data_IF_748160180863
#
_entry.id   IF_748160180863
#
_cell.length_a   1.000
_cell.length_b   1.000
_cell.length_c   1.000
_cell.angle_alpha   90.00
_cell.angle_beta   90.00
_cell.angle_gamma   90.00
#
_symmetry.space_group_name_H-M   'P 1'
#
loop_
_entity.id
_entity.type
_entity.pdbx_description
1 polymer ?
#
# COMPACT_ATOMS: atom_id res chain seq x y z
N UNK A 1 -14.98 -0.44 10.80
CA UNK A 1 -14.38 -0.10 9.55
C UNK A 1 -12.86 -1.26 9.63
N UNK A 2 -12.38 -2.09 8.55
CA UNK A 2 -11.51 -2.71 9.03
C UNK A 2 -10.45 -2.42 7.43
N UNK A 3 -9.23 -2.17 7.24
CA UNK A 3 -8.77 -1.79 6.49
C UNK A 3 -8.02 -3.32 6.01
N UNK A 4 -8.10 -3.98 5.11
CA UNK A 4 -7.28 -5.48 5.09
C UNK A 4 -6.52 -5.23 3.44
N UNK A 5 -4.79 -5.20 4.11
CA UNK A 5 -3.91 -4.98 3.12
C UNK A 5 -3.26 -5.99 2.41
N UNK A 6 -3.42 -6.12 1.39
CA UNK A 6 -2.59 -7.42 0.56
C UNK A 6 -1.35 -6.72 0.32
N UNK A 7 0.26 -7.19 0.53
CA UNK A 7 1.45 -6.44 0.35
C UNK A 7 1.94 -7.21 -0.27
N UNK A 8 2.85 -6.37 -1.65
CA UNK A 8 3.40 -6.69 -2.63
C UNK A 8 4.86 -7.13 -2.38
N UNK A 9 5.45 -6.74 -0.83
CA UNK A 9 7.11 -7.15 0.45
C UNK A 9 6.85 -6.67 1.28
N UNK A 10 7.83 -7.41 1.71
CA UNK A 10 7.79 -7.06 3.50
C UNK A 10 7.79 -5.55 4.02
N UNK A 11 8.14 -4.39 3.14
CA UNK A 11 8.40 -3.33 3.86
C UNK A 11 6.81 -2.14 3.86
N UNK A 12 5.72 -2.96 3.28
CA UNK A 12 4.57 -1.62 2.95
C UNK A 12 4.10 -1.32 4.29
N UNK A 13 4.38 -2.19 5.52
CA UNK A 13 3.99 -1.43 6.94
C UNK A 13 4.49 -0.06 7.56
N UNK A 14 5.73 0.23 6.80
CA UNK A 14 6.75 0.84 7.69
C UNK A 14 6.08 2.34 7.61
N UNK A 15 5.22 3.05 7.37
CA UNK A 15 4.34 4.06 7.84
C UNK A 15 3.56 4.24 8.95
N UNK A 16 3.03 3.18 9.19
CA UNK A 16 2.04 2.56 10.49
C UNK A 16 2.80 1.65 11.58
N UNK A 17 1.98 1.78 12.67
CA UNK A 17 2.31 0.77 14.04
C UNK A 17 0.76 0.26 14.42
N UNK A 18 1.41 -0.77 15.82
CA UNK A 18 -0.37 -1.06 16.39
C UNK A 18 -0.54 -2.18 15.42
N UNK A 19 -0.34 -2.36 14.37
CA UNK A 19 -1.16 -3.65 13.26
C UNK A 19 -0.09 -5.04 12.93
N UNK A 20 -1.12 -5.95 12.90
CA UNK A 20 -0.24 -7.23 12.58
C UNK A 20 -0.13 -7.30 10.85
N UNK A 21 1.18 -7.88 10.77
CA UNK A 21 1.72 -8.40 9.47
C UNK A 21 1.09 -10.24 9.46
N UNK A 22 0.21 -10.46 8.91
CA UNK A 22 0.23 -11.65 8.92
C UNK A 22 1.00 -12.42 7.68
N UNK A 23 1.87 -13.54 7.76
CA UNK A 23 3.25 -14.05 6.48
C UNK A 23 2.09 -15.16 6.42
N UNK A 24 1.14 -15.62 6.69
CA UNK A 24 0.12 -17.07 6.47
C UNK A 24 -1.46 -16.19 6.04
N UNK A 25 -1.69 -16.67 5.08
CA UNK A 25 -3.34 -16.78 4.62
C UNK A 25 -4.29 -17.83 4.72
N UNK A 26 -4.10 -18.62 5.25
CA UNK A 26 -4.73 -19.62 6.11
C UNK A 26 -6.01 -18.98 6.85
N UNK A 27 -7.29 -19.59 6.78
CA UNK A 27 -8.50 -19.21 7.06
C UNK A 27 -8.24 -18.86 8.56
N UNK A 28 -7.42 -19.59 9.78
CA UNK A 28 -7.40 -19.39 11.08
C UNK A 28 -6.30 -18.04 11.06
N UNK A 29 -5.23 -18.05 10.52
CA UNK A 29 -4.51 -16.74 10.32
C UNK A 29 -5.30 -15.73 9.88
N UNK A 30 -6.09 -15.41 8.87
CA UNK A 30 -7.19 -14.81 8.23
C UNK A 30 -7.81 -13.65 9.55
N UNK A 31 -8.48 -14.80 10.30
CA UNK A 31 -9.78 -15.01 10.97
C UNK A 31 -8.65 -14.08 12.58
N UNK A 32 -7.52 -14.16 12.92
CA UNK A 32 -6.70 -13.21 14.02
C UNK A 32 -6.85 -11.62 13.12
N UNK A 33 -6.70 -11.58 12.32
CA UNK A 33 -6.32 -10.53 11.26
C UNK A 33 -7.79 -9.85 11.69
N UNK A 34 -8.72 -10.46 11.47
CA UNK A 34 -10.18 -9.67 11.57
C UNK A 34 -10.35 -9.19 12.89
N UNK A 35 -10.40 -10.46 14.14
CA UNK A 35 -10.12 -10.28 15.39
C UNK A 35 -9.49 -9.51 16.48
N UNK A 36 -8.34 -8.93 15.62
CA UNK A 36 -7.27 -7.86 16.12
C UNK A 36 -8.17 -7.07 16.57
N UNK A 37 -7.92 -6.01 17.47
CA UNK A 37 -8.13 -4.45 17.82
C UNK A 37 -7.69 -3.51 17.08
N UNK A 38 -6.63 -4.09 16.29
CA UNK A 38 -6.40 -2.82 15.49
C UNK A 38 -7.35 -2.73 13.95
N UNK A 39 -7.76 -1.39 13.76
CA UNK A 39 -8.50 -1.48 12.60
C UNK A 39 -8.51 -1.79 11.20
N UNK A 40 -6.34 -1.79 11.47
CA UNK A 40 -5.70 -2.20 9.69
C UNK A 40 -4.51 -3.63 10.77
N UNK A 41 -4.73 -4.47 9.55
CA UNK A 41 -3.71 -5.59 9.18
C UNK A 41 -3.14 -5.89 7.87
N UNK A 42 -2.06 -6.14 8.19
CA UNK A 42 -1.40 -6.45 6.80
C UNK A 42 -1.03 -8.46 6.27
N UNK A 43 -1.20 -9.03 4.61
CA UNK A 43 -1.06 -9.82 4.65
C UNK A 43 0.13 -9.74 3.63
N UNK A 44 0.80 -10.33 3.89
CA UNK A 44 2.50 -10.58 3.25
C UNK A 44 2.30 -11.48 1.80
N UNK A 45 1.76 -11.13 0.78
CA UNK A 45 1.70 -11.79 -0.40
C UNK A 45 2.92 -11.94 -0.97
N UNK A 46 3.97 -11.02 -0.50
CA UNK A 46 5.31 -11.15 -1.60
C UNK A 46 5.30 -11.35 -3.00
N UNK A 47 4.66 -10.56 -3.87
CA UNK A 47 3.87 -11.02 -5.09
C UNK A 47 4.86 -10.31 -6.13
N UNK A 48 5.94 -9.36 -5.51
CA UNK A 48 6.76 -8.57 -6.02
C UNK A 48 8.20 -9.24 -6.60
N UNK A 49 8.19 -10.67 -5.72
CA UNK A 49 9.39 -11.52 -5.77
C UNK A 49 8.56 -12.41 -7.21
N UNK A 50 7.49 -12.75 -7.50
CA UNK A 50 6.76 -13.75 -8.17
C UNK A 50 6.39 -13.53 -9.85
N UNK A 51 6.56 -14.68 -10.61
CA UNK A 51 6.37 -14.78 -12.03
C UNK A 51 5.01 -13.74 -11.73
N UNK A 52 4.09 -13.25 -12.84
CA UNK A 52 2.87 -12.88 -12.99
C UNK A 52 1.77 -13.97 -12.84
N UNK A 53 2.32 -15.26 -13.23
CA UNK A 53 1.37 -16.43 -13.26
C UNK A 53 1.19 -17.01 -12.02
N UNK A 54 1.84 -16.86 -10.84
CA UNK A 54 2.40 -17.11 -9.80
C UNK A 54 2.05 -15.93 -8.57
N UNK A 55 2.31 -14.56 -8.64
CA UNK A 55 1.57 -13.38 -8.44
C UNK A 55 0.09 -13.60 -8.33
N UNK A 56 -0.47 -14.03 -9.46
CA UNK A 56 -2.04 -14.25 -9.54
C UNK A 56 -2.64 -15.12 -8.81
N UNK A 57 -2.21 -16.34 -8.92
CA UNK A 57 -2.21 -17.34 -8.27
C UNK A 57 -2.36 -17.33 -6.79
N UNK A 58 -1.28 -16.86 -5.94
CA UNK A 58 -1.01 -16.47 -4.91
C UNK A 58 -2.23 -15.51 -4.29
N UNK A 59 -2.81 -14.18 -5.08
CA UNK A 59 -3.56 -13.48 -4.72
C UNK A 59 -4.68 -14.28 -4.88
N UNK A 60 -5.33 -14.92 -5.85
CA UNK A 60 -6.90 -15.60 -6.04
C UNK A 60 -6.38 -16.44 -4.93
N UNK A 61 -5.65 -17.20 -4.58
CA UNK A 61 -5.80 -18.08 -2.78
C UNK A 61 -6.15 -17.39 -1.60
N UNK A 62 -5.45 -16.26 -1.47
CA UNK A 62 -6.00 -14.79 -0.54
C UNK A 62 -7.17 -14.18 -0.67
N UNK A 63 -7.02 -14.36 -2.10
CA UNK A 63 -8.90 -14.14 -2.11
C UNK A 63 -10.15 -15.02 -1.13
N UNK A 64 -9.40 -16.54 -2.14
CA UNK A 64 -10.61 -17.33 -1.82
C UNK A 64 -10.41 -17.22 -0.14
N UNK A 65 -9.31 -17.52 0.34
CA UNK A 65 -9.83 -17.82 2.42
C UNK A 65 -10.00 -16.30 2.35
N UNK A 66 -9.78 -15.28 2.06
CA UNK A 66 -10.37 -14.19 2.50
C UNK A 66 -11.92 -14.20 2.49
N UNK A 67 -12.61 -14.36 1.52
CA UNK A 67 -14.01 -14.88 0.97
C UNK A 67 -14.24 -15.70 2.21
N UNK A 68 -13.88 -17.03 2.13
CA UNK A 68 -14.58 -18.02 3.25
C UNK A 68 -14.37 -17.28 4.91
N UNK A 69 -13.56 -16.96 5.25
CA UNK A 69 -13.19 -16.19 6.48
C UNK A 69 -14.49 -15.07 6.45
N UNK A 70 -14.76 -14.05 5.22
CA UNK A 70 -15.57 -13.10 5.64
C UNK A 70 -17.45 -14.12 5.82
N UNK A 71 -17.40 -15.23 4.74
CA UNK A 71 -19.03 -15.59 4.83
C UNK A 71 -18.92 -16.49 6.36
N UNK A 72 -17.63 -16.54 6.67
CA UNK A 72 -18.49 -17.63 7.77
C UNK A 72 -18.45 -16.76 9.48
N UNK A 73 -18.41 -15.55 9.05
CA UNK A 73 -18.77 -14.30 10.24
C UNK A 73 -19.23 -13.18 9.62
N UNK A 74 -20.76 -12.92 10.34
CA UNK A 74 -21.20 -11.78 10.11
C UNK A 74 -20.19 -10.62 10.55
N UNK A 75 -19.19 -9.97 9.89
CA UNK A 75 -18.81 -8.88 10.09
C UNK A 75 -19.52 -7.59 10.20
N UNK A 76 -19.91 -6.72 11.32
CA UNK A 76 -20.97 -5.86 11.07
C UNK A 76 -19.99 -4.56 10.76
N UNK A 77 -18.57 -4.28 10.37
CA UNK A 77 -17.66 -3.46 9.95
C UNK A 77 -17.22 -3.44 8.76
N UNK A 78 -17.37 -2.58 8.01
CA UNK A 78 -16.61 -2.56 6.60
C UNK A 78 -15.69 -2.70 6.40
N UNK A 79 -15.54 -3.55 5.42
CA UNK A 79 -13.80 -4.43 5.06
C UNK A 79 -13.65 -3.53 3.63
N UNK A 80 -13.00 -2.57 3.85
CA UNK A 80 -11.76 -2.16 2.70
C UNK A 80 -10.78 -2.88 2.34
N UNK A 81 -10.51 -2.85 1.21
CA UNK A 81 -9.44 -4.01 0.46
C UNK A 81 -8.53 -2.70 -0.64
N UNK A 82 -7.22 -3.21 0.05
CA UNK A 82 -6.08 -2.26 0.08
C UNK A 82 -4.87 -2.92 -0.89
N UNK A 83 -4.09 -3.02 -1.91
CA UNK A 83 -3.23 -3.75 -2.44
C UNK A 83 -2.32 -2.94 -2.49
N UNK A 84 -1.42 -2.78 -1.78
CA UNK A 84 -0.17 -2.31 -1.32
C UNK A 84 0.98 -2.37 -2.56
N UNK A 85 1.42 -1.30 -3.07
CA UNK A 85 2.80 -1.82 -4.18
C UNK A 85 3.75 -0.50 -3.87
N UNK A 86 4.68 -1.00 -4.96
CA UNK A 86 6.03 -0.12 -4.72
C UNK A 86 5.41 1.40 -5.01
N UNK A 87 6.18 2.30 -4.59
CA UNK A 87 6.15 3.21 -4.54
C UNK A 87 7.12 3.84 -5.75
N UNK A 88 7.82 3.24 -6.25
CA UNK A 88 8.74 3.36 -7.50
C UNK A 88 8.08 2.38 -8.95
N UNK A 89 6.69 2.46 -8.85
CA UNK A 89 5.84 1.84 -9.86
C UNK A 89 5.92 0.35 -10.29
N UNK A 90 7.36 -0.12 -9.67
CA UNK A 90 7.47 -2.00 -9.71
C UNK A 90 6.39 -2.47 -8.89
N UNK A 91 6.66 -3.42 -10.12
CA UNK A 91 5.77 -4.54 -9.28
C UNK A 91 4.59 -5.12 -10.27
N UNK A 92 3.50 -6.02 -9.88
CA UNK A 92 2.17 -6.14 -10.31
C UNK A 92 1.03 -5.06 -10.74
N UNK A 93 1.54 -3.82 -11.03
CA UNK A 93 0.36 -2.73 -10.85
C UNK A 93 -0.65 -2.89 -11.36
N UNK A 94 -1.14 -3.05 -12.45
CA UNK A 94 -2.44 -3.94 -12.90
C UNK A 94 -2.97 -5.41 -12.72
N UNK A 95 -2.04 -6.27 -12.70
CA UNK A 95 -2.55 -7.49 -12.27
C UNK A 95 -2.93 -7.98 -10.94
N UNK A 96 -2.58 -7.35 -10.09
CA UNK A 96 -2.80 -7.53 -8.93
C UNK A 96 -4.18 -6.64 -8.36
N UNK A 97 -4.60 -5.55 -8.64
CA UNK A 97 -5.90 -5.16 -8.78
C UNK A 97 -6.80 -5.51 -9.42
N UNK A 98 -6.71 -6.23 -10.38
CA UNK A 98 -7.41 -6.70 -11.10
C UNK A 98 -7.75 -7.99 -10.98
N UNK A 99 -6.76 -8.84 -10.08
CA UNK A 99 -7.32 -10.17 -9.74
C UNK A 99 -8.19 -10.12 -8.53
N UNK A 100 -7.98 -8.62 -8.00
CA UNK A 100 -8.51 -8.48 -6.32
C UNK A 100 -10.23 -8.49 -6.93
N UNK A 101 -10.12 -7.26 -8.16
CA UNK A 101 -11.39 -6.88 -8.50
C UNK A 101 -12.79 -7.95 -9.04
N UNK A 102 -11.75 -8.98 -9.60
CA UNK A 102 -12.51 -10.42 -9.92
C UNK A 102 -12.66 -11.75 -8.83
N UNK A 103 -12.27 -11.49 -7.85
CA UNK A 103 -12.26 -12.09 -6.65
C UNK A 103 -13.19 -11.50 -5.23
N UNK A 104 -13.14 -10.12 -5.13
CA UNK A 104 -13.47 -9.77 -4.25
C UNK A 104 -14.82 -8.34 -4.93
N UNK A 105 -14.78 -8.44 -6.01
CA UNK A 105 -15.36 -7.35 -6.55
C UNK A 105 -16.88 -7.66 -6.46
N UNK A 106 -17.87 -6.82 -7.00
CA UNK A 106 -17.53 -5.63 -8.48
C UNK A 106 -16.83 -4.86 -7.53
N UNK A 107 -15.92 -3.93 -7.88
CA UNK A 107 -16.02 -2.22 -7.15
C UNK A 107 -16.22 -1.28 -7.98
N UNK A 108 -16.38 -0.50 -7.75
CA UNK A 108 -17.00 0.53 -8.67
C UNK A 108 -16.13 1.46 -9.13
N UNK A 109 -14.51 1.74 -8.37
CA UNK A 109 -13.91 2.31 -9.13
C UNK A 109 -12.38 1.38 -8.30
N UNK A 110 -11.42 1.23 -8.51
CA UNK A 110 -9.82 1.08 -8.57
C UNK A 110 -9.08 2.79 -8.22
N UNK A 111 -8.14 2.87 -7.03
CA UNK A 111 -7.72 4.63 -6.84
C UNK A 111 -6.30 4.11 -7.10
N UNK A 112 -5.31 4.58 -7.99
CA UNK A 112 -3.50 4.58 -7.83
C UNK A 112 -3.16 5.50 -7.22
N UNK A 113 -2.39 5.09 -5.75
CA UNK A 113 -1.86 6.36 -4.83
C UNK A 113 -0.80 5.69 -4.53
N UNK A 114 0.06 6.36 -5.65
CA UNK A 114 1.79 5.75 -5.16
C UNK A 114 2.73 6.16 -4.87
N UNK A 115 2.16 7.36 -4.10
CA UNK A 115 2.65 8.42 -3.58
C UNK A 115 3.17 7.91 -2.11
N UNK A 116 4.45 7.90 -2.10
CA UNK A 116 5.06 7.99 -1.04
C UNK A 116 5.76 9.03 -0.20
N UNK A 117 5.51 10.13 0.63
CA UNK A 117 5.75 11.60 0.69
C UNK A 117 7.15 11.24 1.52
N UNK A 118 7.79 10.27 3.09
CA UNK A 118 8.63 10.49 3.33
C UNK A 118 9.94 9.80 2.64
N UNK A 119 9.18 9.06 1.68
CA UNK A 119 10.35 9.21 0.57
C UNK A 119 10.52 10.21 -0.34
N UNK A 120 10.01 11.24 -0.67
CA UNK A 120 10.12 12.47 -1.91
C UNK A 120 9.32 11.81 -2.96
N UNK A 121 8.39 10.76 -3.19
CA UNK A 121 8.15 9.98 -4.11
C UNK A 121 6.10 10.66 -4.57
N UNK A 122 6.12 11.57 -5.04
CA UNK A 122 4.89 11.89 -5.40
C UNK A 122 4.47 11.83 -7.21
N UNK A 123 2.77 12.32 -6.89
CA UNK A 123 2.35 12.12 -8.20
C UNK A 123 1.74 13.70 -8.43
N UNK A 124 2.35 14.11 -9.34
CA UNK A 124 1.81 15.67 -9.97
C UNK A 124 1.35 15.74 -11.74
N UNK A 125 0.20 15.94 -11.94
CA UNK A 125 -0.27 16.08 -13.45
C UNK A 125 0.02 14.53 -13.57
N UNK A 126 -0.63 13.83 -13.21
CA UNK A 126 -0.67 12.18 -13.38
C UNK A 126 0.89 11.78 -14.03
N UNK A 127 1.60 12.57 -13.03
CA UNK A 127 3.12 11.85 -13.68
C UNK A 127 3.99 11.63 -12.31
N UNK A 128 4.44 10.67 -12.50
CA UNK A 128 5.16 10.57 -10.75
C UNK A 128 6.76 10.62 -11.22
N UNK A 129 7.10 10.79 -9.91
CA UNK A 129 8.51 11.61 -9.53
C UNK A 129 9.30 10.77 -8.35
N UNK A 130 10.41 10.95 -7.97
CA UNK A 130 11.38 10.74 -7.42
C UNK A 130 12.24 12.06 -6.73
N UNK A 131 12.05 12.46 -5.46
CA UNK A 131 12.76 14.06 -5.21
C UNK A 131 13.29 14.85 -6.63
N UNK A 132 12.19 14.92 -7.05
CA UNK A 132 11.81 15.63 -8.41
C UNK A 132 12.02 15.35 -9.68
N UNK A 133 12.73 14.12 -9.49
CA UNK A 133 13.26 13.78 -10.69
C UNK A 133 12.22 12.73 -11.55
N UNK A 134 12.03 12.53 -12.80
CA UNK A 134 10.92 11.88 -13.10
C UNK A 134 10.95 10.51 -12.79
N UNK A 135 10.01 9.99 -12.51
CA UNK A 135 10.78 7.92 -12.26
C UNK A 135 11.12 7.37 -13.32
N UNK A 136 11.22 7.56 -14.66
CA UNK A 136 11.36 6.97 -16.21
C UNK A 136 12.95 7.68 -16.07
N UNK A 137 13.48 8.48 -15.56
CA UNK A 137 14.90 9.04 -15.33
C UNK A 137 15.91 8.40 -13.88
N UNK A 138 14.77 7.64 -13.59
CA UNK A 138 15.71 6.95 -12.70
C UNK A 138 16.46 5.60 -12.58
N UNK A 139 16.99 4.80 -11.73
CA UNK A 139 17.59 3.62 -11.36
C UNK A 139 15.93 2.92 -11.93
N UNK A 140 15.57 2.83 -10.89
CA UNK A 140 13.68 2.41 -10.89
C UNK A 140 13.43 2.01 -11.97
N UNK A 141 13.64 2.53 -13.24
CA UNK A 141 13.20 2.21 -14.80
C UNK A 141 13.59 1.92 -15.27
N UNK A 142 15.00 0.99 -14.92
CA UNK A 142 16.30 -0.29 -15.98
C UNK A 142 15.98 -1.19 -14.76
N UNK A 143 14.89 -1.06 -13.98
CA UNK A 143 14.61 -2.29 -13.26
C UNK A 143 14.35 -3.83 -14.74
N UNK A 144 15.04 -4.97 -14.33
CA UNK A 144 14.87 -6.16 -15.45
C UNK A 144 13.68 -6.73 -15.49
N UNK A 145 12.99 -6.79 -14.58
CA UNK A 145 11.51 -7.49 -14.87
C UNK A 145 10.36 -6.21 -15.05
N UNK A 146 10.53 -5.10 -14.16
CA UNK A 146 9.24 -4.59 -13.98
C UNK A 146 9.41 -2.86 -14.37
N UNK A 147 10.83 -3.20 -15.29
CA UNK A 147 11.41 -1.43 -15.95
C UNK A 147 10.33 -0.54 -16.58
N UNK A 148 10.37 0.03 -17.17
CA UNK A 148 9.31 1.35 -17.91
C UNK A 148 9.98 2.60 -18.70
N UNK A 149 9.46 3.17 -19.37
CA UNK A 149 9.64 4.07 -20.41
C UNK A 149 9.36 5.35 -19.56
N UNK A 150 7.94 5.63 -19.24
CA UNK A 150 7.17 6.76 -18.96
C UNK A 150 6.97 7.10 -17.81
N UNK A 151 7.05 7.74 -17.31
CA UNK A 151 6.65 8.68 -16.30
C UNK A 151 5.06 9.02 -15.41
N UNK A 152 4.44 8.84 -16.68
CA UNK A 152 3.07 8.98 -16.53
C UNK A 152 2.30 7.61 -16.21
N UNK A 153 1.57 7.57 -15.04
CA UNK A 153 1.30 6.94 -14.22
C UNK A 153 0.08 6.27 -15.62
N UNK A 154 -0.83 6.91 -15.91
CA UNK A 154 -2.10 6.71 -17.11
C UNK A 154 -1.82 5.75 -17.98
N UNK A 155 -0.29 6.32 -18.99
CA UNK A 155 0.11 5.62 -20.13
C UNK A 155 0.88 4.19 -19.16
N UNK A 156 1.88 3.96 -18.13
CA UNK A 156 2.37 3.11 -17.28
C UNK A 156 0.95 1.52 -17.17
N UNK A 157 -0.43 2.30 -16.20
CA UNK A 157 -0.95 1.30 -16.41
C UNK A 157 -1.68 0.63 -17.62
N UNK A 158 -1.94 1.84 -18.52
CA UNK A 158 -2.39 1.16 -19.77
C UNK A 158 -1.47 0.18 -20.32
N UNK A 159 0.22 0.58 -20.64
CA UNK A 159 0.72 -0.54 -20.81
C UNK A 159 0.41 -1.90 -20.07
N UNK A 160 0.99 -1.82 -18.79
CA UNK A 160 0.82 -3.32 -18.16
C UNK A 160 -0.53 -3.95 -18.42
N UNK A 161 -1.65 -3.55 -18.57
CA UNK A 161 -2.77 -4.01 -18.88
C UNK A 161 -2.85 -4.85 -19.95
N UNK A 162 -2.04 -4.70 -20.64
CA UNK A 162 -1.95 -5.43 -22.30
C UNK A 162 -3.26 -5.24 -22.99
N UNK A 163 -4.10 -4.52 -22.98
CA UNK A 163 -4.66 -3.88 -23.78
C UNK A 163 -6.28 -4.52 -23.01
N UNK A 164 -6.39 -4.79 -21.60
CA UNK A 164 -7.61 -5.33 -21.06
C UNK A 164 -8.38 -4.26 -20.19
N UNK A 165 -8.07 -2.90 -20.19
CA UNK A 165 -8.73 -2.12 -20.02
C UNK A 165 -8.25 -1.15 -21.46
N UNK A 166 -9.58 0.09 -21.98
CA UNK A 166 -9.33 1.07 -22.25
C UNK A 166 -8.74 2.53 -21.45
N UNK A 167 -8.08 2.94 -22.69
CA UNK A 167 -7.18 4.12 -22.12
C UNK A 167 -7.85 5.44 -21.52
N UNK A 168 -9.25 5.41 -22.35
CA UNK A 168 -10.38 6.57 -21.55
C UNK A 168 -11.08 6.30 -20.72
N UNK A 169 -11.01 4.83 -20.08
CA UNK A 169 -11.67 4.24 -18.73
C UNK A 169 -9.98 4.71 -17.56
N UNK A 170 -9.31 5.19 -17.80
CA UNK A 170 -8.32 5.60 -17.12
C UNK A 170 -8.37 7.14 -16.96
N UNK A 171 -8.80 7.70 -15.75
CA UNK A 171 -8.76 9.05 -14.79
C UNK A 171 -7.80 9.31 -14.55
N UNK A 172 -7.78 10.93 -14.08
CA UNK A 172 -6.46 11.69 -13.54
C UNK A 172 -7.65 12.18 -12.58
N UNK A 173 -7.37 12.37 -11.04
CA UNK A 173 -7.68 13.25 -9.80
C UNK A 173 -6.49 14.16 -9.66
N UNK A 174 -6.62 15.89 -10.61
CA UNK A 174 -5.36 16.32 -10.13
C UNK A 174 -5.46 16.66 -8.73
N UNK A 175 -4.30 17.73 -8.57
CA UNK A 175 -4.03 18.64 -7.43
C UNK A 175 -5.24 19.49 -7.18
N UNK A 176 -5.27 20.08 -8.34
CA UNK A 176 -6.08 20.82 -8.31
C UNK A 176 -7.87 20.53 -7.95
N UNK A 177 -8.47 19.21 -8.60
CA UNK A 177 -9.31 18.63 -8.12
C UNK A 177 -9.30 18.49 -6.48
N UNK A 178 -8.04 17.74 -6.35
CA UNK A 178 -7.90 17.69 -4.55
C UNK A 178 -7.82 18.60 -3.77
N UNK A 179 -7.47 20.09 -4.02
CA UNK A 179 -7.73 21.29 -3.28
C UNK A 179 -9.01 21.49 -3.61
N UNK A 180 -9.94 21.60 -4.51
CA UNK A 180 -11.01 21.92 -4.28
C UNK A 180 -12.22 20.60 -3.40
N UNK A 181 -11.96 19.71 -2.84
CA UNK A 181 -12.39 18.56 -3.10
C UNK A 181 -12.76 18.84 -1.53
N UNK A 182 -14.34 18.83 -1.25
CA UNK A 182 -14.80 18.75 0.14
C UNK A 182 -15.68 17.46 0.16
N UNK A 183 -16.32 17.11 1.73
CA UNK A 183 -17.44 16.35 1.57
C UNK A 183 -18.56 16.89 1.10
N UNK A 184 -19.36 18.09 0.76
CA UNK A 184 -20.16 18.48 0.61
C UNK A 184 -20.85 17.52 -0.64
N UNK A 185 -22.33 17.12 -0.60
CA UNK A 185 -22.86 16.67 -1.68
C UNK A 185 -23.27 17.90 -3.18
N UNK A 186 -22.79 19.50 -2.96
CA UNK A 186 -22.96 19.78 -4.04
C UNK A 186 -21.43 19.76 -4.59
N UNK A 187 -20.92 19.56 -3.77
CA UNK A 187 -19.43 19.67 -4.40
C UNK A 187 -19.29 18.69 -5.86
N UNK A 188 -18.20 19.18 -7.16
CA UNK A 188 -18.10 18.67 -8.16
C UNK A 188 -17.71 17.65 -8.45
N UNK A 189 -16.31 17.48 -7.41
CA UNK A 189 -15.34 16.41 -7.59
C UNK A 189 -15.92 15.33 -7.03
N UNK A 190 -16.74 15.62 -5.54
CA UNK A 190 -17.64 14.88 -4.90
C UNK A 190 -18.49 13.90 -5.25
N UNK A 191 -19.33 14.62 -6.52
CA UNK A 191 -20.45 13.56 -7.15
C UNK A 191 -19.48 13.17 -8.56
N UNK A 192 -18.20 13.34 -8.66
CA UNK A 192 -17.79 12.87 -9.78
C UNK A 192 -17.31 11.12 -9.10
N UNK A 193 -16.80 11.78 -8.11
CA UNK A 193 -16.62 10.46 -6.87
C UNK A 193 -17.07 9.42 -6.93
N UNK A 194 -18.92 10.13 -6.59
CA UNK A 194 -19.95 9.19 -6.26
C UNK A 194 -20.56 8.16 -7.59
N UNK A 195 -20.21 8.82 -8.36
CA UNK A 195 -21.06 8.83 -10.09
C UNK A 195 -19.75 7.03 -10.46
N UNK A 196 -18.64 7.46 -9.76
CA UNK A 196 -17.82 6.28 -10.45
C UNK A 196 -18.67 4.51 -10.61
N UNK A 197 -18.35 4.27 -11.66
CA UNK A 197 -19.09 2.78 -11.53
C UNK A 197 -17.81 1.67 -12.65
N UNK A 198 -18.27 0.28 -12.32
CA UNK A 198 -17.50 -0.52 -13.72
C UNK A 198 -16.27 -0.57 -13.66
N UNK A 199 -15.76 -0.50 -12.30
CA UNK A 199 -14.16 -0.28 -11.65
C UNK A 199 -13.25 0.25 -12.45
N UNK A 200 -13.79 1.64 -12.83
CA UNK A 200 -13.17 2.94 -13.12
C UNK A 200 -11.87 2.71 -12.99
N UNK A 201 -10.46 3.49 -13.45
CA UNK A 201 -9.27 3.58 -13.05
C UNK A 201 -8.98 4.86 -12.39
N UNK A 202 -8.78 5.62 -11.36
CA UNK A 202 -8.41 6.37 -11.22
C UNK A 202 -7.11 6.98 -10.56
N UNK A 203 -6.20 7.73 -11.28
CA UNK A 203 -4.56 7.92 -10.79
C UNK A 203 -4.97 9.28 -9.80
N UNK A 204 -4.35 9.47 -8.64
CA UNK A 204 -4.55 10.30 -7.67
C UNK A 204 -3.46 11.13 -7.64
N UNK A 205 -3.30 12.36 -8.01
CA UNK A 205 -2.13 13.13 -7.82
C UNK A 205 -2.08 13.67 -6.14
N UNK A 206 -0.85 13.79 -5.75
CA UNK A 206 -0.51 13.76 -4.29
C UNK A 206 0.73 14.18 -4.23
N UNK A 207 1.32 15.33 -3.41
CA UNK A 207 2.39 16.14 -3.09
C UNK A 207 2.65 15.99 -1.78
N UNK A 208 1.57 16.08 -0.82
CA UNK A 208 1.62 16.22 0.52
C UNK A 208 0.16 15.64 1.79
N UNK A 209 1.02 15.54 3.00
CA UNK A 209 0.18 14.86 3.78
C UNK A 209 -1.41 15.31 3.85
N UNK A 210 -1.67 16.75 3.50
CA UNK A 210 -2.65 17.67 3.99
C UNK A 210 -3.84 17.13 2.83
N UNK A 211 -3.27 16.79 1.48
CA UNK A 211 -4.23 16.36 0.27
C UNK A 211 -4.88 14.80 0.48
N UNK A 212 -3.96 14.10 1.10
CA UNK A 212 -4.12 12.72 1.59
C UNK A 212 -5.34 12.34 2.59
N UNK A 213 -5.20 13.52 3.38
CA UNK A 213 -5.96 13.52 4.62
C UNK A 213 -7.70 14.03 4.30
N UNK A 214 -7.10 15.04 2.92
CA UNK A 214 -8.74 15.72 2.50
C UNK A 214 -9.43 14.38 1.70
N UNK A 215 -8.63 13.73 1.02
CA UNK A 215 -8.96 12.97 -0.20
C UNK A 215 -9.62 11.57 1.02
N UNK A 216 -8.92 11.45 1.92
CA UNK A 216 -9.22 10.53 3.02
C UNK A 216 -10.37 10.53 3.61
N UNK A 217 -11.11 11.84 3.99
CA UNK A 217 -12.21 12.03 4.63
C UNK A 217 -13.16 12.08 3.73
N UNK A 218 -13.07 12.36 2.41
CA UNK A 218 -14.36 12.03 1.52
C UNK A 218 -14.56 10.68 0.90
N UNK A 219 -13.51 10.30 1.05
CA UNK A 219 -13.36 8.32 0.90
C UNK A 219 -14.13 8.19 1.92
N UNK A 220 -13.78 7.97 2.95
CA UNK A 220 -14.52 7.85 4.47
C UNK A 220 -16.06 7.70 4.34
N UNK A 221 -16.39 8.93 3.60
CA UNK A 221 -17.75 9.18 3.40
C UNK A 221 -18.93 8.07 2.22
N UNK A 222 -17.54 7.80 1.63
CA UNK A 222 -18.10 7.44 0.14
C UNK A 222 -18.18 6.14 0.23
N UNK A 223 -17.40 5.31 0.73
CA UNK A 223 -17.11 4.11 1.08
C UNK A 223 -18.45 3.10 1.70
N UNK A 224 -19.13 4.01 1.99
CA UNK A 224 -20.66 3.76 3.16
C UNK A 224 -21.73 3.42 1.54
N UNK A 225 -21.66 3.54 0.26
CA UNK A 225 -22.24 3.79 -0.47
C UNK A 225 -21.81 3.21 -1.80
N UNK A 226 -20.14 2.74 -1.74
CA UNK A 226 -19.28 2.83 -2.65
C UNK A 226 -18.44 1.69 -2.34
N UNK A 227 -18.24 0.60 -3.46
CA UNK A 227 -16.88 -0.18 -3.49
C UNK A 227 -15.46 0.03 -3.88
N UNK A 228 -14.92 0.55 -3.34
CA UNK A 228 -13.50 0.85 -3.82
C UNK A 228 -12.53 0.03 -3.58
N UNK A 229 -11.75 -0.08 -4.50
CA UNK A 229 -10.45 -0.95 -4.41
C UNK A 229 -9.02 0.15 -4.26
N UNK A 230 -7.60 -0.18 -3.55
CA UNK A 230 -6.75 1.06 -3.71
C UNK A 230 -5.64 -0.07 -3.57
N UNK A 231 -4.94 0.68 -5.42
CA UNK A 231 -3.35 0.68 -5.23
C UNK A 231 -2.26 1.54 -5.06
N UNK A 232 -2.12 1.23 -3.99
CA UNK A 232 -1.30 2.26 -3.08
C UNK A 232 -0.02 2.27 -2.43
N UNK A 233 1.12 3.14 -2.57
CA UNK A 233 2.49 3.25 -1.62
C UNK A 233 1.45 3.15 0.04
N UNK A 234 2.82 3.44 1.07
CA UNK A 234 2.50 3.66 2.24
C UNK A 234 1.94 4.77 2.52
N UNK A 235 2.17 6.17 2.18
CA UNK A 235 1.80 7.18 2.96
C UNK A 235 0.25 7.35 2.95
N UNK A 236 -0.17 6.08 1.76
CA UNK A 236 -2.10 6.55 1.98
C UNK A 236 -2.55 5.78 3.10
N UNK A 237 -1.82 4.51 3.25
CA UNK A 237 -2.69 3.80 3.95
C UNK A 237 -2.54 4.71 5.76
N UNK A 238 -1.30 4.97 6.10
CA UNK A 238 -1.37 5.80 7.53
C UNK A 238 -2.59 7.15 7.37
N UNK A 239 -3.02 7.75 5.91
CA UNK A 239 -3.80 8.73 6.11
C UNK A 239 -5.40 8.12 6.40
N UNK A 240 -5.63 7.08 5.63
CA UNK A 240 -7.04 6.72 5.38
C UNK A 240 -7.10 5.69 6.88
N UNK A 241 -6.37 5.48 7.45
CA UNK A 241 -6.35 4.61 8.74
C UNK A 241 -5.92 5.18 9.90
N UNK A 242 -5.72 6.36 10.26
CA UNK A 242 -5.55 7.32 11.36
C UNK A 242 -4.30 6.95 11.62
N UNK A 243 -3.63 5.77 11.49
CA UNK A 243 -2.46 5.37 12.12
C UNK A 243 -0.78 5.91 11.62
N UNK A 244 -0.73 6.60 12.66
CA UNK A 244 0.64 7.59 12.25
C UNK A 244 1.79 6.75 12.72
N UNK A 245 2.97 6.82 12.57
CA UNK A 245 4.15 6.59 12.98
C UNK A 245 4.57 7.39 13.95
N UNK A 246 4.62 6.07 14.83
CA UNK A 246 4.98 7.24 16.64
C UNK A 246 6.84 7.30 16.39
N UNK A 247 7.27 8.39 17.00
CA UNK A 247 8.70 8.28 17.38
C UNK A 247 8.62 7.30 18.50
N UNK A 248 9.17 6.44 18.27
CA UNK A 248 9.46 5.66 19.88
C UNK A 248 10.33 5.83 20.64
N UNK A 249 10.19 5.92 21.89
CA UNK A 249 10.96 6.13 22.71
C UNK A 249 12.36 5.13 23.35
N UNK A 250 13.22 5.65 23.90
CA UNK A 250 14.10 3.93 24.27
C UNK A 250 13.35 3.49 25.04
N UNK A 251 12.96 3.93 26.26
CA UNK A 251 12.05 3.14 27.34
C UNK A 251 10.96 2.43 26.07
N UNK A 252 10.51 2.50 25.12
CA UNK A 252 9.46 2.13 24.52
C UNK A 252 10.71 0.30 24.08
N UNK A 253 11.68 0.86 23.47
CA UNK A 253 12.28 0.15 22.55
C UNK A 253 13.13 -0.90 23.66
N UNK A 254 13.33 -0.70 24.99
CA UNK A 254 13.67 -1.41 26.30
C UNK A 254 13.00 -2.20 26.66
N UNK A 255 11.51 -2.28 26.61
CA UNK A 255 10.32 -2.65 27.03
C UNK A 255 10.09 -3.91 26.47
N UNK A 256 10.56 -3.77 24.75
CA UNK A 256 10.02 -4.59 23.79
C UNK A 256 11.65 -6.18 23.75
N UNK A 257 12.29 -5.65 24.68
CA UNK A 257 13.82 -6.59 24.77
C UNK A 257 13.13 -7.58 25.82
N UNK A 258 13.38 -9.08 25.19
CA UNK A 258 13.68 -10.05 25.67
C UNK A 258 14.65 -10.15 27.19
N UNK A 259 14.48 -10.43 27.96
CA UNK A 259 15.54 -10.69 29.52
C UNK A 259 15.17 -11.99 29.82
N UNK A 260 16.28 -12.45 30.10
CA UNK A 260 17.17 -13.92 30.88
C UNK A 260 16.24 -13.94 31.99
N UNK A 261 16.37 -14.44 33.02
CA UNK A 261 16.09 -15.28 34.37
C UNK A 261 16.86 -14.00 35.60
N UNK A 262 17.67 -13.64 34.94
CA UNK A 262 18.35 -13.13 36.18
C UNK A 262 18.31 -11.34 35.36
N UNK A 263 17.21 -11.00 34.90
CA UNK A 263 16.67 -9.80 34.27
C UNK A 263 17.46 -8.97 33.36
N UNK A 264 18.65 -9.82 32.66
CA UNK A 264 19.67 -9.30 31.71
C UNK A 264 19.02 -9.10 30.73
N UNK A 265 19.53 -8.44 29.26
CA UNK A 265 18.60 -8.13 28.18
C UNK A 265 19.47 -9.44 27.45
N UNK A 266 18.92 -10.12 26.29
CA UNK A 266 19.22 -11.47 25.78
C UNK A 266 19.97 -10.50 24.26
N UNK A 267 21.17 -10.95 24.04
CA UNK A 267 21.93 -10.35 22.63
C UNK A 267 20.35 -9.91 21.88
N UNK A 268 20.45 -9.54 20.47
CA UNK A 268 20.12 -8.94 19.02
C UNK A 268 20.51 -9.89 18.29
N UNK A 269 20.03 -10.40 17.32
CA UNK A 269 20.22 -10.45 15.99
C UNK A 269 20.13 -10.14 15.04
N UNK A 270 21.00 -9.19 13.72
CA UNK A 270 20.68 -8.37 12.89
C UNK A 270 21.16 -9.04 11.70
N UNK A 271 20.25 -9.40 10.73
CA UNK A 271 20.07 -9.92 9.58
C UNK A 271 20.44 -9.18 8.71
N UNK A 272 21.51 -8.70 7.82
CA UNK A 272 21.75 -7.49 6.36
C UNK A 272 21.83 -8.45 5.35
N UNK A 273 20.59 -8.66 4.52
CA UNK A 273 20.39 -9.37 2.98
C UNK A 273 20.43 -8.22 1.93
N UNK A 274 20.57 -7.13 2.20
CA UNK A 274 20.39 -5.99 1.08
C UNK A 274 21.96 -5.73 0.65
N UNK A 275 22.43 -5.39 -0.47
CA UNK A 275 23.80 -4.91 -1.30
C UNK A 275 23.74 -3.44 -1.95
N UNK A 276 22.81 -2.97 -1.38
CA UNK A 276 22.62 -1.20 -2.23
C UNK A 276 23.73 -0.71 -0.98
N UNK A 277 24.26 0.54 -1.79
CA UNK A 277 25.00 1.34 -1.18
C UNK A 277 24.38 1.74 0.53
N UNK A 278 23.57 2.39 0.53
CA UNK A 278 22.76 2.55 1.91
C UNK A 278 23.11 1.77 3.02
N UNK A 279 22.80 0.21 2.53
CA UNK A 279 22.43 -0.76 3.82
C UNK A 279 24.15 -1.08 4.13
N UNK A 280 24.78 -0.93 3.13
CA UNK A 280 26.63 -1.21 3.67
C UNK A 280 26.91 0.05 4.17
N UNK A 281 26.61 1.51 3.83
CA UNK A 281 27.25 2.58 5.03
C UNK A 281 26.11 1.85 6.23
N UNK A 282 25.22 1.76 6.36
CA UNK A 282 24.14 1.54 7.86
C UNK A 282 24.82 0.39 8.73
N UNK A 283 25.29 -0.96 7.70
CA UNK A 283 26.27 -1.92 8.72
C UNK A 283 27.44 -1.60 9.04
N UNK A 284 28.09 -0.71 8.35
CA UNK A 284 29.58 0.02 8.89
C UNK A 284 29.38 0.96 9.71
N UNK A 285 28.47 1.54 9.93
CA UNK A 285 27.94 2.59 10.94
C UNK A 285 27.67 1.57 12.09
N UNK A 286 26.91 0.40 11.88
CA UNK A 286 26.22 -0.32 13.74
C UNK A 286 27.61 -1.21 13.63
N UNK A 287 28.50 -1.60 12.81
CA UNK A 287 29.70 -2.38 13.45
C UNK A 287 30.50 -1.62 14.12
N UNK A 288 30.80 0.16 13.82
CA UNK A 288 31.47 0.91 15.02
C UNK A 288 31.13 0.94 16.00
N UNK A 289 29.77 0.63 16.41
CA UNK A 289 29.39 0.44 17.95
C UNK A 289 29.90 -0.62 18.47
N UNK A 290 30.23 -0.02 19.48
CA UNK A 290 31.29 -1.10 20.78
C UNK A 290 30.76 -2.36 21.05
N UNK A 291 29.46 -2.68 20.76
CA UNK A 291 28.67 -3.88 21.60
C UNK A 291 28.49 -4.47 20.40
N UNK A 292 28.87 -4.30 19.06
CA UNK A 292 28.60 -5.14 18.00
C UNK A 292 29.12 -5.84 17.58
N UNK A 293 29.27 -7.13 17.25
CA UNK A 293 29.66 -8.40 17.04
C UNK A 293 29.59 -8.84 15.70
N UNK A 294 30.38 -8.81 14.58
CA UNK A 294 30.02 -9.59 13.27
C UNK A 294 29.55 -11.06 13.41
#
# INVERSE_FOLDING_TARGET
MKFVVIDDDPTGSQTVHDCLLLLKWDCSTLLKGFESNSNLFFILANTRSLSENDAKLTITEICKNLKTVISSKAFEEEIIFISRGDSTLRGHNFLEPSALNSCLGPFDATFYIPAFIEGKRLTINGSHFVDKIPINQTIFASDKIFGYETSNVKKLLFQQSKSQINFEDIQNLFLSDIEMLNDEENNIVYKALKNLNNNKHVIVDVENYSQLKKFSLVIKKLIKQKKFLFRTAASFISSISEKKSVSQSEIFFSNLRIRNKEKSFLPGLIIVGSYVELSTIQLNNLLEISNCNP
#
